data_IF_692326471584
#
_entry.id   IF_692326471584
#
_cell.length_a   1.000
_cell.length_b   1.000
_cell.length_c   1.000
_cell.angle_alpha   90.00
_cell.angle_beta   90.00
_cell.angle_gamma   90.00
#
_symmetry.space_group_name_H-M   'P 1'
#
loop_
_entity.id
_entity.type
_entity.pdbx_description
1 polymer ?
#
# COMPACT_ATOMS: atom_id res chain seq x y z
N UNK A 1 13.95 17.91 -7.27
CA UNK A 1 15.11 17.13 -7.94
C UNK A 1 14.94 16.21 -8.11
N UNK A 2 14.09 15.88 -9.49
CA UNK A 2 14.01 14.95 -10.44
C UNK A 2 14.40 15.41 -11.93
N UNK A 3 15.60 15.50 -12.43
CA UNK A 3 16.57 15.26 -12.95
C UNK A 3 15.75 14.21 -14.30
N UNK A 4 15.43 14.63 -15.64
CA UNK A 4 14.37 13.89 -16.62
C UNK A 4 15.36 12.06 -16.42
N UNK A 5 14.43 11.47 -16.20
CA UNK A 5 14.53 9.81 -16.06
C UNK A 5 14.35 9.54 -17.00
N UNK A 6 15.19 9.41 -18.08
CA UNK A 6 15.38 8.69 -19.49
C UNK A 6 15.26 7.36 -19.04
N UNK A 7 13.86 6.31 -18.82
CA UNK A 7 14.35 5.13 -19.02
C UNK A 7 14.91 4.04 -20.68
N UNK A 8 15.99 3.15 -20.18
CA UNK A 8 16.42 2.62 -21.39
C UNK A 8 15.48 1.97 -22.32
N UNK A 9 15.26 2.64 -23.52
CA UNK A 9 14.24 2.11 -24.56
C UNK A 9 14.20 1.01 -24.82
N UNK A 10 15.43 -0.43 -24.76
CA UNK A 10 15.13 -1.41 -24.95
C UNK A 10 14.81 -2.11 -23.72
N UNK A 11 14.59 -1.71 -22.73
CA UNK A 11 14.31 -2.64 -21.36
C UNK A 11 12.44 -2.65 -21.33
N UNK A 12 11.97 -1.39 -22.44
CA UNK A 12 10.25 -1.44 -22.04
C UNK A 12 9.57 -0.93 -23.27
N UNK A 13 8.59 -1.66 -23.24
CA UNK A 13 7.84 -1.87 -24.34
C UNK A 13 6.94 -0.19 -24.30
N UNK A 14 5.93 -0.08 -25.68
CA UNK A 14 5.23 0.65 -25.48
C UNK A 14 3.98 0.41 -24.51
N UNK A 15 3.87 -0.78 -23.44
CA UNK A 15 2.98 -1.46 -23.27
C UNK A 15 3.23 -1.39 -21.36
N UNK A 16 1.70 -0.75 -20.72
CA UNK A 16 2.12 -1.08 -18.71
C UNK A 16 2.34 -2.74 -18.65
N UNK A 17 3.47 -2.36 -17.74
CA UNK A 17 4.23 -3.54 -17.47
C UNK A 17 3.13 -4.36 -16.11
N UNK A 18 3.29 -5.39 -16.05
CA UNK A 18 2.55 -6.16 -15.32
C UNK A 18 3.87 -5.82 -13.92
N UNK A 19 3.07 -5.96 -12.45
CA UNK A 19 4.07 -5.15 -11.48
C UNK A 19 3.79 -6.04 -10.45
N UNK A 20 4.71 -6.56 -8.95
CA UNK A 20 4.30 -7.59 -8.10
C UNK A 20 3.95 -6.68 -6.87
N UNK A 21 3.68 -5.31 -7.28
CA UNK A 21 3.46 -4.19 -5.68
C UNK A 21 2.57 -3.28 -6.27
N UNK A 22 1.48 -3.09 -5.75
CA UNK A 22 0.84 -1.58 -5.93
C UNK A 22 0.99 -0.28 -5.14
N UNK A 23 0.64 0.25 -5.71
CA UNK A 23 0.96 1.98 -4.78
C UNK A 23 -0.06 2.61 -4.78
N UNK A 24 -0.60 2.69 -3.36
CA UNK A 24 -1.48 3.81 -3.07
C UNK A 24 -1.58 5.19 -3.76
N UNK A 25 -0.84 5.80 -3.86
CA UNK A 25 -0.54 7.16 -4.21
C UNK A 25 -1.14 7.98 -5.47
N UNK A 26 -1.30 7.01 -6.63
CA UNK A 26 -1.39 7.21 -7.74
C UNK A 26 -1.96 6.05 -8.73
N UNK A 27 -2.91 5.23 -8.15
CA UNK A 27 -3.93 4.35 -8.82
C UNK A 27 -4.92 4.31 -9.16
N UNK A 28 -5.06 3.56 -10.47
CA UNK A 28 -6.32 3.27 -11.43
C UNK A 28 -7.60 2.36 -11.26
N UNK A 29 -8.83 2.08 -10.75
CA UNK A 29 -9.25 0.84 -11.14
C UNK A 29 -10.60 0.94 -11.46
N UNK A 30 -11.43 -0.55 -12.07
CA UNK A 30 -12.49 -0.30 -12.26
C UNK A 30 -13.39 0.07 -10.90
N UNK A 31 -14.74 0.80 -10.80
CA UNK A 31 -15.28 1.02 -9.47
C UNK A 31 -15.34 -0.13 -8.50
N UNK A 32 -15.75 -1.80 -9.47
CA UNK A 32 -15.78 -2.62 -8.75
C UNK A 32 -15.00 -2.89 -7.53
N UNK A 33 -13.53 -2.63 -7.61
CA UNK A 33 -12.92 -3.23 -6.62
C UNK A 33 -12.40 -2.80 -5.67
N UNK A 34 -13.45 -1.75 -5.09
CA UNK A 34 -13.50 -0.87 -3.43
C UNK A 34 -14.72 -1.77 -3.20
N UNK A 35 -15.39 -2.45 -3.77
CA UNK A 35 -16.56 -3.71 -3.33
C UNK A 35 -15.86 -4.81 -2.68
N UNK A 36 -15.37 -5.44 -4.01
CA UNK A 36 -14.84 -6.55 -4.28
C UNK A 36 -13.19 -6.99 -3.52
N UNK A 37 -12.40 -5.89 -2.91
CA UNK A 37 -11.12 -6.07 -2.47
C UNK A 37 -11.08 -4.28 -1.58
N UNK A 38 -11.83 -4.31 -0.42
CA UNK A 38 -12.21 -3.33 0.44
C UNK A 38 -10.65 -3.39 1.29
N UNK A 39 -10.55 -2.20 1.93
CA UNK A 39 -9.51 -1.87 3.28
C UNK A 39 -9.98 -2.82 4.04
N UNK A 40 -8.64 -3.51 4.85
CA UNK A 40 -8.88 -3.83 5.96
C UNK A 40 -9.81 -2.73 7.59
N UNK A 41 -10.73 -3.09 7.48
CA UNK A 41 -11.19 -1.88 8.51
C UNK A 41 -10.38 -1.86 10.17
N UNK A 42 -9.46 -3.07 10.27
CA UNK A 42 -8.46 -2.92 11.60
C UNK A 42 -7.21 -2.25 11.72
N UNK A 43 -6.92 -1.31 10.75
CA UNK A 43 -5.31 -1.00 10.38
C UNK A 43 -5.56 0.50 10.65
N UNK A 44 -5.68 0.79 12.03
CA UNK A 44 -6.40 1.99 12.26
C UNK A 44 -4.38 2.50 12.37
N UNK A 45 -5.12 4.16 11.82
CA UNK A 45 -3.72 4.65 12.06
C UNK A 45 -2.38 4.17 11.45
N UNK A 46 -2.72 2.91 10.33
CA UNK A 46 -1.37 2.47 9.69
C UNK A 46 -1.18 3.66 8.38
N UNK A 47 0.38 3.70 8.15
CA UNK A 47 0.71 4.57 6.93
C UNK A 47 1.89 3.47 6.04
N UNK A 48 2.45 2.35 6.78
CA UNK A 48 3.25 1.99 6.12
C UNK A 48 2.91 0.58 6.36
N UNK A 49 2.93 -0.20 5.14
CA UNK A 49 2.48 -1.72 4.99
C UNK A 49 0.98 -1.54 4.37
N UNK A 50 -0.05 -0.68 4.22
CA UNK A 50 -1.40 -0.13 3.49
C UNK A 50 -0.89 -1.09 2.22
N UNK A 51 -0.34 -0.82 1.21
CA UNK A 51 -0.55 -1.05 0.21
C UNK A 51 0.47 -2.67 0.42
N UNK A 52 1.15 -3.14 0.90
CA UNK A 52 1.22 -4.29 1.41
C UNK A 52 0.38 -5.48 1.39
N UNK A 53 -0.52 -4.82 2.65
CA UNK A 53 -1.84 -5.52 3.08
C UNK A 53 -3.29 -5.15 1.58
N UNK A 54 -3.07 -3.82 1.21
CA UNK A 54 -4.29 -3.90 -0.33
C UNK A 54 -3.42 -4.71 -1.25
N UNK A 55 -2.17 -5.18 -1.57
CA UNK A 55 -1.32 -5.28 -2.62
C UNK A 55 -1.88 -7.34 -2.75
N UNK A 56 -2.06 -7.99 -1.76
CA UNK A 56 -2.09 -9.07 -1.21
C UNK A 56 -3.85 -9.67 -1.15
N UNK A 57 -4.63 -8.49 -0.65
CA UNK A 57 -6.09 -8.53 -0.99
C UNK A 57 -6.26 -8.26 -2.04
N UNK A 58 -6.12 -7.54 -3.26
CA UNK A 58 -6.36 -7.32 -4.32
C UNK A 58 -6.24 -8.30 -5.28
N UNK A 59 -4.95 -8.77 -4.99
CA UNK A 59 -3.90 -10.29 -5.78
C UNK A 59 -5.30 -11.47 -5.52
N UNK A 60 -5.36 -11.64 -4.36
CA UNK A 60 -6.81 -13.16 -3.99
C UNK A 60 -7.80 -12.94 -4.19
N UNK A 61 -8.23 -11.93 -4.47
CA UNK A 61 -9.27 -11.46 -5.65
C UNK A 61 -9.22 -11.39 -6.76
N UNK A 62 -8.47 -11.72 -7.78
CA UNK A 62 -8.22 -11.88 -9.00
C UNK A 62 -7.76 -10.61 -9.73
N UNK A 63 -6.88 -9.46 -9.08
CA UNK A 63 -6.90 -8.61 -9.67
C UNK A 63 -5.05 -8.66 -10.12
N UNK A 64 -4.46 -7.71 -11.48
CA UNK A 64 -3.26 -7.94 -11.51
C UNK A 64 -2.88 -6.11 -11.35
N UNK A 65 -2.07 -5.82 -11.08
CA UNK A 65 -0.83 -4.69 -11.13
C UNK A 65 0.15 -4.17 -12.39
N UNK A 66 -0.65 -3.13 -13.33
CA UNK A 66 0.45 -2.32 -13.97
C UNK A 66 0.73 -1.16 -13.63
N UNK A 67 1.78 -0.91 -13.88
CA UNK A 67 2.80 0.55 -13.99
C UNK A 67 2.52 0.47 -15.34
N UNK A 68 2.06 2.42 -15.11
CA UNK A 68 1.89 2.79 -16.48
C UNK A 68 3.24 3.36 -17.19
N UNK A 69 3.25 3.21 -18.57
CA UNK A 69 4.12 3.25 -19.53
C UNK A 69 3.90 4.50 -20.81
N UNK A 70 4.61 5.54 -21.09
CA UNK A 70 5.50 6.33 -20.27
C UNK A 70 5.22 6.60 -18.85
N UNK A 71 5.89 6.50 -18.22
CA UNK A 71 5.80 7.30 -16.38
C UNK A 71 5.11 8.95 -16.63
N UNK A 72 3.42 8.96 -16.38
CA UNK A 72 2.59 9.89 -16.49
C UNK A 72 2.71 10.55 -15.03
N UNK A 73 3.06 10.70 -14.26
CA UNK A 73 3.78 11.09 -13.13
C UNK A 73 4.35 10.93 -12.15
N UNK A 74 4.82 11.89 -11.14
CA UNK A 74 6.34 11.44 -9.94
C UNK A 74 5.88 12.15 -8.69
N UNK A 75 6.04 11.62 -7.59
CA UNK A 75 5.86 12.30 -6.47
C UNK A 75 7.18 12.68 -5.94
N UNK A 76 7.37 13.52 -5.02
CA UNK A 76 8.48 13.88 -4.99
C UNK A 76 8.69 13.45 -3.04
N UNK A 77 9.34 12.26 -2.89
CA UNK A 77 9.79 12.26 -1.71
C UNK A 77 10.45 13.27 -1.26
N UNK A 78 11.75 13.55 -1.36
CA UNK A 78 12.33 14.39 -0.52
C UNK A 78 12.00 16.31 -0.60
N UNK A 79 10.81 16.44 -0.04
CA UNK A 79 10.18 17.50 0.75
C UNK A 79 10.86 18.36 1.44
N UNK A 80 11.40 19.22 1.73
CA UNK A 80 12.08 20.45 2.45
C UNK A 80 11.15 20.50 3.25
N UNK A 81 10.15 21.08 3.26
CA UNK A 81 9.20 21.14 4.11
C UNK A 81 8.11 20.19 4.20
N UNK A 82 8.07 19.21 4.86
CA UNK A 82 6.96 18.53 4.55
C UNK A 82 5.37 18.45 5.04
N UNK A 83 4.54 18.90 4.78
CA UNK A 83 3.24 18.83 5.82
C UNK A 83 2.96 17.85 6.97
N UNK A 84 2.23 18.59 7.68
CA UNK A 84 1.98 17.60 8.87
C UNK A 84 1.23 16.58 8.17
N UNK A 85 1.54 15.20 9.15
CA UNK A 85 0.87 13.85 8.73
C UNK A 85 0.53 13.16 9.33
N UNK A 86 -0.81 12.32 9.23
CA UNK A 86 -2.09 12.12 10.63
C UNK A 86 -1.36 11.26 11.07
N UNK A 87 -0.47 10.46 10.36
CA UNK A 87 0.64 9.31 11.54
C UNK A 87 1.03 10.20 12.87
N UNK A 88 1.38 11.71 12.59
CA UNK A 88 2.06 11.85 13.64
C UNK A 88 1.01 12.41 14.94
N UNK A 89 -0.27 12.01 14.76
CA UNK A 89 -1.59 12.08 15.86
C UNK A 89 -1.37 10.89 16.59
N UNK A 90 -0.61 10.48 16.77
CA UNK A 90 -0.39 9.40 17.81
C UNK A 90 -0.59 9.43 19.60
N UNK A 91 -1.33 10.85 20.12
CA UNK A 91 -1.99 10.62 21.22
C UNK A 91 -3.59 10.42 20.85
N UNK A 92 -4.07 10.56 19.59
CA UNK A 92 -5.40 10.11 19.80
C UNK A 92 -5.62 8.72 19.37
N UNK A 93 -4.48 8.10 18.96
CA UNK A 93 -5.11 6.55 19.17
C UNK A 93 -3.24 6.20 19.35
N UNK A 94 -3.07 5.62 20.54
CA UNK A 94 -1.81 5.10 20.89
C UNK A 94 -1.44 4.13 20.55
N UNK A 95 -0.51 3.71 19.81
CA UNK A 95 0.45 2.65 19.74
C UNK A 95 -1.42 1.66 18.49
N UNK A 96 -1.79 2.49 17.91
CA UNK A 96 -2.44 1.77 16.99
C UNK A 96 -1.75 1.21 15.84
N UNK A 97 -0.92 2.40 14.93
CA UNK A 97 0.19 1.77 13.78
C UNK A 97 0.90 0.65 13.84
N UNK A 98 1.36 0.51 15.48
CA UNK A 98 1.94 -0.87 15.25
C UNK A 98 1.01 -2.00 15.41
N UNK A 99 -0.03 -2.06 16.52
CA UNK A 99 -1.27 -2.57 16.32
C UNK A 99 -1.59 -3.42 15.04
N UNK A 100 -1.76 -2.50 14.15
CA UNK A 100 -1.75 -2.51 12.78
C UNK A 100 -1.16 -3.20 11.99
N UNK A 101 0.30 -2.68 11.89
CA UNK A 101 1.27 -3.24 11.60
C UNK A 101 1.26 -5.08 11.83
N UNK A 102 1.17 -4.99 13.00
CA UNK A 102 1.35 -6.54 13.90
C UNK A 102 -0.09 -7.61 13.17
N UNK A 103 -1.34 -6.84 13.19
CA UNK A 103 -2.16 -7.32 12.47
C UNK A 103 -1.93 -8.04 10.84
N UNK A 104 -1.43 -7.31 10.07
CA UNK A 104 -0.72 -7.40 8.47
C UNK A 104 0.37 -8.04 9.01
N UNK A 105 0.86 -8.67 9.80
CA UNK A 105 1.71 -9.81 9.92
C UNK A 105 1.58 -10.65 10.67
N UNK A 106 0.38 -10.81 11.32
CA UNK A 106 -0.78 -11.82 11.52
C UNK A 106 -1.34 -12.70 10.22
N UNK A 107 -2.10 -11.94 9.26
CA UNK A 107 -2.70 -11.98 8.50
C UNK A 107 -1.63 -12.66 7.23
N UNK A 108 -0.42 -12.28 6.81
CA UNK A 108 0.12 -12.85 6.19
C UNK A 108 1.13 -14.26 6.52
N UNK A 109 0.53 -14.58 7.70
CA UNK A 109 1.14 -15.91 8.53
C UNK A 109 2.76 -15.87 8.84
N UNK A 110 3.11 -14.19 9.44
CA UNK A 110 4.16 -14.04 9.99
C UNK A 110 4.29 -14.80 11.20
N UNK A 111 5.79 -15.11 12.12
CA UNK A 111 5.84 -15.42 13.50
C UNK A 111 5.18 -14.46 14.13
N UNK A 112 4.34 -14.75 15.07
CA UNK A 112 4.30 -13.24 15.88
C UNK A 112 5.14 -13.10 16.58
N UNK A 113 5.32 -11.47 16.94
CA UNK A 113 6.01 -11.36 17.99
C UNK A 113 5.99 -10.63 19.46
N UNK A 114 4.22 -11.00 18.99
CA UNK A 114 3.27 -10.27 20.22
C UNK A 114 1.96 -10.51 20.04
N UNK A 115 0.74 -10.73 20.69
CA UNK A 115 -0.35 -10.82 20.36
C UNK A 115 -1.13 -9.57 20.32
N UNK A 116 -0.42 -8.14 20.73
CA UNK A 116 -1.02 -6.90 20.95
C UNK A 116 -1.81 -6.23 19.45
N UNK A 117 -2.48 -6.78 18.88
CA UNK A 117 -3.38 -6.54 17.79
C UNK A 117 -5.03 -6.68 17.52
N UNK A 118 -5.39 -6.42 16.81
CA UNK A 118 -7.19 -6.56 16.49
C UNK A 118 -7.31 -7.69 16.11
N UNK A 119 -7.83 -9.02 16.30
CA UNK A 119 -7.60 -10.46 15.62
C UNK A 119 -9.06 -10.27 14.56
N UNK A 120 -10.19 -9.84 14.77
CA UNK A 120 -11.16 -9.57 14.21
C UNK A 120 -11.54 -10.26 12.63
N UNK A 121 -11.85 -11.11 12.44
CA UNK A 121 -11.64 -12.04 11.18
C UNK A 121 -10.44 -12.37 10.65
N UNK A 122 -9.48 -12.48 11.37
CA UNK A 122 -8.49 -13.59 11.18
C UNK A 122 -8.69 -15.21 11.17
N UNK A 123 -9.27 -15.84 9.92
CA UNK A 123 -8.88 -17.23 10.16
C UNK A 123 -9.87 -17.65 10.21
N UNK A 124 -11.10 -16.64 9.65
CA UNK A 124 -13.26 -16.87 9.37
C UNK A 124 -12.67 -17.81 7.82
#
# INVERSE_FOLDING_TARGET
>A
AAGEIRPNPVIVGNSPILVPLWGAGISFSRGHRIIRAPYDCCLDMMFVGEEFSMAVRMWTHGYDFYSPYPSVAFHPYNRKKPPRMFWENTRLAPHAAARSARRVLALLGAPPVDKDYDDTEIGA
#
